data_IF_455976384918
#
_entry.id   IF_455976384918
#
_cell.length_a   1.000
_cell.length_b   1.000
_cell.length_c   1.000
_cell.angle_alpha   90.00
_cell.angle_beta   90.00
_cell.angle_gamma   90.00
#
_symmetry.space_group_name_H-M   'P 1'
#
loop_
_entity.id
_entity.type
_entity.pdbx_description
1 polymer ?
#
# COMPACT_ATOMS: atom_id res chain seq x y z
N UNK A 1 9.10 5.45 18.30
CA UNK A 1 8.20 4.79 19.01
C UNK A 1 7.96 3.53 19.56
N UNK A 2 7.69 2.90 20.48
CA UNK A 2 8.16 1.86 20.84
C UNK A 2 6.37 0.75 20.25
N UNK A 3 6.78 -0.45 19.81
CA UNK A 3 5.28 -1.22 19.60
C UNK A 3 4.59 -1.46 20.82
N UNK A 4 3.37 -1.20 21.15
CA UNK A 4 2.34 -1.76 22.26
C UNK A 4 1.48 -3.15 21.95
N UNK A 5 2.09 -3.90 22.90
CA UNK A 5 1.41 -5.46 22.82
C UNK A 5 0.86 -5.63 24.29
N UNK A 6 -0.47 -5.82 23.93
CA UNK A 6 -1.33 -6.42 25.46
C UNK A 6 -1.67 -7.58 24.88
N UNK A 7 -2.81 -7.75 26.42
CA UNK A 7 -2.80 -8.98 26.50
C UNK A 7 -3.45 -9.53 25.34
N UNK A 8 -4.09 -9.02 24.81
CA UNK A 8 -4.97 -9.90 23.89
C UNK A 8 -4.34 -10.42 22.32
N UNK A 9 -3.21 -9.59 22.34
CA UNK A 9 -2.08 -9.58 21.06
C UNK A 9 -1.23 -11.04 21.60
N UNK A 10 -0.98 -11.07 23.00
CA UNK A 10 -0.38 -12.70 24.00
C UNK A 10 -1.44 -13.69 23.67
N UNK A 11 -2.55 -13.80 24.21
CA UNK A 11 -4.32 -14.62 23.67
C UNK A 11 -3.88 -14.46 22.39
N UNK A 12 -4.10 -14.07 21.56
CA UNK A 12 -3.86 -14.40 20.32
C UNK A 12 -3.09 -15.15 20.02
N UNK A 13 -1.69 -15.28 19.92
CA UNK A 13 -0.21 -15.61 19.86
C UNK A 13 -0.84 -17.03 20.49
N UNK A 14 -0.84 -16.92 21.59
CA UNK A 14 -0.75 -18.46 22.28
C UNK A 14 -2.10 -19.62 21.84
N UNK A 15 -3.19 -18.65 21.55
CA UNK A 15 -4.27 -19.23 21.19
C UNK A 15 -3.93 -20.12 19.62
N UNK A 16 -3.29 -19.51 18.83
CA UNK A 16 -3.15 -19.53 17.49
C UNK A 16 -1.62 -20.97 17.63
N UNK A 17 -0.73 -20.74 18.38
CA UNK A 17 0.15 -21.75 18.35
C UNK A 17 -0.85 -22.80 19.14
N UNK A 18 -1.22 -22.95 19.80
CA UNK A 18 -1.92 -24.17 20.51
C UNK A 18 -3.06 -24.94 19.94
N UNK A 19 -3.65 -24.34 18.97
CA UNK A 19 -4.46 -24.43 18.08
C UNK A 19 -4.81 -25.89 17.11
N UNK A 20 -3.03 -26.64 17.20
CA UNK A 20 -2.96 -26.93 16.09
C UNK A 20 -3.00 -26.79 15.09
N UNK A 21 -3.49 -25.55 14.26
CA UNK A 21 -3.35 -24.74 13.19
C UNK A 21 -1.75 -24.93 12.42
N UNK A 22 -1.49 -24.46 11.46
CA UNK A 22 -0.40 -24.82 10.41
C UNK A 22 0.29 -22.98 10.96
N UNK A 23 1.69 -22.58 11.29
CA UNK A 23 2.49 -21.88 10.98
C UNK A 23 2.77 -20.89 10.14
N UNK A 24 2.21 -21.08 9.00
CA UNK A 24 1.70 -20.55 8.12
C UNK A 24 0.40 -19.22 7.83
N UNK A 25 0.44 -18.94 6.54
CA UNK A 25 -0.75 -18.49 5.94
C UNK A 25 -1.62 -19.21 5.89
N UNK A 26 -2.76 -19.03 6.76
CA UNK A 26 -3.85 -19.66 6.94
C UNK A 26 -5.06 -18.58 7.54
N UNK A 27 -5.75 -19.41 8.42
CA UNK A 27 -7.11 -18.45 8.69
C UNK A 27 -6.72 -17.13 9.61
N UNK A 28 -6.70 -17.22 10.41
CA UNK A 28 -6.01 -15.83 11.08
C UNK A 28 -5.10 -14.26 9.86
N UNK A 29 -4.65 -15.15 8.59
CA UNK A 29 -4.32 -14.32 7.41
C UNK A 29 -5.68 -13.18 6.90
N UNK A 30 -6.69 -14.50 6.68
CA UNK A 30 -7.76 -14.12 6.15
C UNK A 30 -9.02 -13.80 7.21
N UNK A 31 -9.13 -13.90 8.16
CA UNK A 31 -9.94 -12.83 9.07
C UNK A 31 -8.74 -11.67 9.39
N UNK A 32 -7.83 -11.46 9.04
CA UNK A 32 -7.08 -10.12 8.91
C UNK A 32 -7.76 -9.10 8.14
N UNK A 33 -7.64 -10.22 6.62
CA UNK A 33 -8.18 -9.61 5.30
C UNK A 33 -9.46 -8.72 5.66
N UNK A 34 -10.28 -9.88 5.76
CA UNK A 34 -12.01 -9.33 5.97
C UNK A 34 -12.03 -8.17 6.80
N UNK A 35 -10.93 -8.04 7.76
CA UNK A 35 -10.92 -6.89 8.83
C UNK A 35 -10.01 -5.63 8.62
N UNK A 36 -9.29 -5.75 7.63
CA UNK A 36 -9.26 -4.76 6.39
C UNK A 36 -9.93 -4.18 5.70
N UNK A 37 -10.63 -5.22 4.87
CA UNK A 37 -11.41 -4.89 3.84
C UNK A 37 -12.58 -4.37 4.60
N UNK A 38 -13.47 -4.97 5.70
CA UNK A 38 -14.34 -3.94 6.30
C UNK A 38 -13.86 -2.61 7.27
N UNK A 39 -12.90 -2.92 7.86
CA UNK A 39 -12.61 -1.39 8.22
C UNK A 39 -11.85 -0.30 6.75
N UNK A 40 -11.71 -0.56 5.89
CA UNK A 40 -11.02 0.44 4.71
C UNK A 40 -12.55 0.74 3.56
N UNK A 41 -12.73 -0.43 3.24
CA UNK A 41 -14.00 -0.41 2.61
C UNK A 41 -13.26 -1.04 0.97
N UNK A 42 -12.26 -1.35 1.01
CA UNK A 42 -11.92 -2.00 0.00
C UNK A 42 -12.28 -3.94 -0.38
N UNK A 43 -12.14 -3.55 -1.55
CA UNK A 43 -12.84 -4.86 -1.79
C UNK A 43 -12.49 -6.57 -1.80
N UNK A 44 -11.09 -6.30 -1.60
CA UNK A 44 -10.12 -7.14 -1.67
C UNK A 44 -8.84 -6.89 -1.19
N UNK A 45 -8.37 -7.46 -0.29
CA UNK A 45 -7.20 -7.28 0.57
C UNK A 45 -6.05 -9.14 0.67
N UNK A 46 -4.99 -8.15 0.62
CA UNK A 46 -3.64 -9.56 0.34
C UNK A 46 -2.65 -9.00 1.45
N UNK A 47 -2.53 -10.36 2.44
CA UNK A 47 -1.64 -10.01 3.70
C UNK A 47 -0.51 -10.01 2.92
N UNK A 48 0.88 -9.43 3.14
CA UNK A 48 2.53 -9.94 2.36
C UNK A 48 3.03 -9.79 3.43
N UNK A 49 4.49 -10.34 3.68
CA UNK A 49 5.42 -10.38 4.72
C UNK A 49 5.83 -8.81 5.01
N UNK A 50 5.93 -7.80 4.45
CA UNK A 50 6.26 -6.51 4.62
C UNK A 50 5.70 -5.59 3.80
N UNK A 51 5.08 -4.11 3.91
CA UNK A 51 5.01 -3.40 2.99
C UNK A 51 5.89 -3.29 1.87
N UNK A 52 7.04 -3.38 2.17
CA UNK A 52 8.35 -3.71 0.85
C UNK A 52 8.04 -4.82 -0.24
N UNK A 53 7.33 -6.17 -0.17
CA UNK A 53 7.48 -7.04 -1.02
C UNK A 53 5.76 -7.07 -1.41
N UNK A 54 4.90 -5.78 -0.62
CA UNK A 54 3.69 -5.58 -1.10
C UNK A 54 3.75 -4.50 -1.96
N UNK A 55 4.64 -3.73 -1.67
CA UNK A 55 5.14 -2.62 -3.31
C UNK A 55 5.88 -3.21 -4.36
N UNK A 56 6.64 -4.46 -4.03
CA UNK A 56 7.49 -5.44 -5.41
C UNK A 56 6.45 -6.09 -5.98
N UNK A 57 5.38 -6.63 -4.97
CA UNK A 57 3.94 -7.10 -6.14
C UNK A 57 3.23 -6.04 -6.89
N UNK A 58 3.24 -5.17 -6.31
CA UNK A 58 2.32 -4.08 -6.84
C UNK A 58 2.81 -3.79 -8.27
N UNK A 59 4.60 -3.58 -7.98
CA UNK A 59 5.05 -2.85 -9.35
C UNK A 59 5.47 -4.19 -10.15
N UNK A 60 4.87 -5.62 -9.90
CA UNK A 60 4.68 -6.64 -10.63
C UNK A 60 3.55 -6.65 -11.75
N UNK A 61 2.23 -6.55 -10.50
CA UNK A 61 1.14 -6.35 -11.00
C UNK A 61 0.59 -5.25 -11.91
N UNK A 62 1.27 -4.01 -11.79
CA UNK A 62 1.49 -2.87 -12.69
C UNK A 62 1.64 -3.24 -13.68
N UNK A 63 2.61 -4.53 -13.94
CA UNK A 63 3.25 -4.82 -15.25
C UNK A 63 4.55 -3.64 -15.74
N UNK A 64 5.16 -3.06 -14.93
CA UNK A 64 6.33 -2.74 -14.84
C UNK A 64 7.63 -3.47 -15.90
N UNK A 65 7.52 -2.29 -17.34
CA UNK A 65 8.94 -3.12 -17.85
C UNK A 65 9.86 -2.47 -17.42
N UNK A 66 10.76 -3.25 -17.73
CA UNK A 66 12.43 -2.68 -17.88
C UNK A 66 12.86 -1.41 -18.77
N UNK A 67 13.37 -0.32 -17.87
CA UNK A 67 13.60 0.98 -19.22
C UNK A 67 12.45 1.54 -18.84
N UNK A 68 11.53 1.36 -18.54
CA UNK A 68 10.19 2.44 -17.99
C UNK A 68 10.11 3.05 -17.51
N UNK A 69 9.65 4.83 -17.23
CA UNK A 69 9.54 5.45 -16.58
C UNK A 69 8.43 5.38 -15.28
N UNK A 70 8.67 5.52 -14.26
CA UNK A 70 7.53 5.70 -13.24
C UNK A 70 7.76 7.03 -12.55
N UNK A 71 6.34 7.71 -11.88
CA UNK A 71 6.81 8.88 -10.93
C UNK A 71 6.74 8.20 -9.72
N UNK A 72 7.24 8.84 -9.22
CA UNK A 72 7.57 8.87 -7.05
C UNK A 72 7.59 9.83 -6.60
N UNK A 73 7.46 10.29 -5.51
CA UNK A 73 7.00 11.02 -4.41
C UNK A 73 8.73 11.06 -3.92
N UNK A 74 9.39 12.50 -3.75
CA UNK A 74 10.47 12.94 -3.49
C UNK A 74 11.25 12.57 -2.18
N UNK A 75 9.92 12.93 -1.39
CA UNK A 75 10.11 12.57 0.29
C UNK A 75 8.96 11.19 0.73
N UNK A 76 9.46 10.17 0.50
CA UNK A 76 9.24 8.74 0.69
C UNK A 76 9.85 7.68 1.37
N UNK A 77 9.68 6.57 1.36
CA UNK A 77 10.73 5.63 2.21
C UNK A 77 11.41 4.45 0.82
N UNK A 78 12.36 4.44 0.96
CA UNK A 78 13.05 3.79 -0.12
C UNK A 78 12.24 2.66 -0.90
N UNK A 79 11.99 1.99 0.04
CA UNK A 79 10.71 0.85 -0.72
C UNK A 79 9.63 0.80 -1.88
N UNK A 80 9.33 1.79 -2.01
CA UNK A 80 8.37 2.49 -2.25
C UNK A 80 8.60 2.62 -4.17
N UNK A 81 10.00 2.80 -3.93
CA UNK A 81 10.51 3.17 -5.34
C UNK A 81 11.38 1.33 -5.72
N UNK A 82 11.92 0.73 -4.80
CA UNK A 82 12.61 -0.17 -4.97
C UNK A 82 11.92 -1.18 -5.78
N UNK A 83 10.49 -1.61 -4.91
CA UNK A 83 9.90 -2.88 -6.11
C UNK A 83 10.17 -2.41 -7.35
N UNK A 84 9.88 -1.41 -7.96
CA UNK A 84 9.68 -1.17 -9.76
C UNK A 84 11.78 -0.65 -10.06
N UNK A 85 12.23 -0.70 -9.17
CA UNK A 85 13.48 -0.44 -9.77
C UNK A 85 14.09 -1.82 -9.46
N UNK A 86 14.14 -2.98 -8.86
CA UNK A 86 14.24 -4.17 -8.95
C UNK A 86 13.19 -4.68 -10.28
N UNK A 87 12.32 -4.19 -11.08
CA UNK A 87 11.91 -4.70 -12.08
C UNK A 87 13.04 -4.22 -13.42
N UNK A 88 13.64 -3.46 -13.14
CA UNK A 88 14.16 -2.49 -14.31
C UNK A 88 14.28 -1.05 -14.38
N UNK A 89 12.86 -0.62 -14.04
CA UNK A 89 12.32 0.59 -14.38
C UNK A 89 13.24 1.42 -13.88
N UNK A 90 13.05 2.99 -13.99
CA UNK A 90 13.84 4.14 -13.88
C UNK A 90 13.05 5.14 -12.64
N UNK A 91 13.07 5.59 -11.84
CA UNK A 91 12.29 6.67 -11.20
C UNK A 91 12.32 8.02 -11.63
N UNK A 92 11.27 8.55 -11.81
CA UNK A 92 11.15 10.02 -12.12
C UNK A 92 10.80 10.74 -10.34
N UNK A 93 11.85 10.93 -9.89
CA UNK A 93 11.53 11.81 -8.65
C UNK A 93 10.93 13.11 -9.02
N UNK A 94 9.72 13.22 -8.24
CA UNK A 94 8.77 14.23 -8.47
C UNK A 94 8.90 14.95 -7.10
N UNK A 95 8.84 16.24 -6.71
CA UNK A 95 8.80 16.85 -5.40
C UNK A 95 7.58 17.00 -5.03
N UNK A 96 7.65 17.38 -3.79
CA UNK A 96 6.42 17.53 -2.98
C UNK A 96 5.60 18.42 -2.48
N UNK A 97 3.88 18.56 -2.59
CA UNK A 97 3.55 19.52 -1.97
C UNK A 97 3.75 19.62 -0.75
N UNK A 98 4.19 21.50 -0.74
CA UNK A 98 4.60 21.70 0.52
C UNK A 98 3.45 22.19 2.03
N UNK A 99 2.38 21.76 1.63
CA UNK A 99 1.32 21.83 2.84
C UNK A 99 1.22 20.28 3.34
N UNK A 100 1.07 19.33 2.01
CA UNK A 100 0.90 17.85 2.54
C UNK A 100 1.93 16.58 2.30
N UNK A 101 2.98 17.48 2.10
CA UNK A 101 3.89 16.46 1.66
C UNK A 101 4.00 15.36 1.17
N UNK A 102 2.46 15.33 -0.14
CA UNK A 102 2.45 14.31 -0.80
C UNK A 102 3.24 14.87 -2.12
N UNK A 103 3.02 13.75 -3.32
CA UNK A 103 3.65 14.19 -4.60
C UNK A 103 3.33 15.57 -4.77
N UNK A 104 3.53 16.21 -5.58
CA UNK A 104 2.87 17.27 -6.46
C UNK A 104 2.48 16.84 -7.95
N UNK A 105 1.53 16.69 -7.69
CA UNK A 105 0.32 16.19 -9.13
C UNK A 105 0.75 16.92 -10.54
N UNK A 106 0.82 18.51 -10.41
CA UNK A 106 1.14 18.72 -11.32
C UNK A 106 2.33 18.79 -12.06
N UNK A 107 3.18 18.30 -10.79
CA UNK A 107 4.59 18.06 -11.87
C UNK A 107 5.03 16.37 -12.21
N UNK A 108 4.03 15.96 -12.26
CA UNK A 108 4.01 14.35 -12.60
C UNK A 108 4.15 14.28 -14.54
N UNK A 109 5.21 13.88 -14.51
CA UNK A 109 5.46 13.60 -16.15
C UNK A 109 4.38 13.32 -17.10
N UNK A 110 4.12 13.09 -17.91
CA UNK A 110 3.17 12.40 -19.03
C UNK A 110 3.18 10.89 -19.38
N UNK A 111 4.79 10.96 -18.83
CA UNK A 111 5.32 9.39 -20.30
C UNK A 111 5.46 8.44 -18.60
N UNK A 112 4.90 9.08 -17.27
CA UNK A 112 5.08 8.58 -16.39
C UNK A 112 3.71 7.37 -16.27
N UNK A 113 3.01 6.40 -17.00
CA UNK A 113 2.61 5.34 -16.62
C UNK A 113 2.32 4.82 -15.35
N UNK A 114 2.97 4.66 -14.56
CA UNK A 114 2.82 4.07 -12.91
C UNK A 114 3.43 5.53 -12.18
N UNK A 115 2.34 5.30 -11.40
CA UNK A 115 2.73 6.47 -10.35
C UNK A 115 2.40 6.05 -8.76
N UNK A 116 3.59 6.40 -7.91
CA UNK A 116 3.56 5.66 -6.54
C UNK A 116 3.12 7.10 -6.36
N UNK A 117 1.96 6.77 -4.98
CA UNK A 117 1.46 8.06 -4.31
C UNK A 117 1.67 7.72 -2.74
N UNK A 118 2.33 8.70 -2.68
CA UNK A 118 2.80 8.31 -0.88
C UNK A 118 2.19 9.12 0.22
N UNK A 119 1.28 8.43 0.91
CA UNK A 119 0.42 9.39 2.14
C UNK A 119 1.00 9.27 3.17
N UNK A 120 2.77 10.44 3.36
CA UNK A 120 3.46 10.07 4.52
C UNK A 120 2.55 10.94 5.67
N UNK A 121 2.58 10.12 6.56
CA UNK A 121 1.95 10.54 8.11
C UNK A 121 0.55 10.36 7.97
N UNK A 122 -0.17 9.78 6.67
CA UNK A 122 -1.43 9.80 6.62
C UNK A 122 -1.80 10.98 6.31
N UNK A 123 -1.12 11.77 5.55
CA UNK A 123 -1.91 12.87 4.93
C UNK A 123 -1.88 12.60 3.28
N UNK A 124 -3.10 13.30 2.80
CA UNK A 124 -3.12 13.93 1.33
C UNK A 124 -3.57 15.56 1.12
N UNK A 125 -3.43 16.28 0.03
CA UNK A 125 -4.03 17.54 -0.28
C UNK A 125 -5.46 17.39 -0.44
N UNK A 126 -6.24 18.27 -0.06
CA UNK A 126 -7.76 18.70 -0.15
C UNK A 126 -8.39 17.55 -1.08
N UNK A 127 -7.68 17.69 -2.56
CA UNK A 127 -7.98 17.63 -4.34
C UNK A 127 -7.19 16.20 -4.64
N UNK A 128 -6.38 15.55 -3.71
CA UNK A 128 -5.80 14.62 -3.86
C UNK A 128 -6.74 13.05 -5.09
N UNK A 129 -7.95 13.38 -4.12
CA UNK A 129 -8.87 11.91 -4.51
C UNK A 129 -9.40 12.49 -6.15
N UNK A 130 -9.38 14.14 -6.86
CA UNK A 130 -9.61 14.35 -8.01
C UNK A 130 -8.22 14.47 -9.20
N UNK A 131 -6.93 13.86 -8.61
CA UNK A 131 -5.72 13.88 -8.82
C UNK A 131 -5.42 12.40 -8.94
N UNK A 132 -5.81 11.60 -8.44
CA UNK A 132 -5.74 9.82 -8.21
C UNK A 132 -7.16 9.58 -9.57
N UNK A 133 -8.10 10.01 -9.47
CA UNK A 133 -9.07 10.02 -10.33
C UNK A 133 -8.80 10.28 -12.11
N UNK A 134 -7.90 11.42 -11.84
CA UNK A 134 -8.06 11.76 -13.61
C UNK A 134 -6.49 11.18 -14.15
N UNK A 135 -5.22 10.76 -13.29
CA UNK A 135 -4.31 10.01 -13.83
C UNK A 135 -5.42 8.55 -14.29
N UNK A 136 -5.98 8.07 -13.08
CA UNK A 136 -6.43 6.40 -13.53
C UNK A 136 -7.78 7.12 -14.87
N UNK A 137 -8.13 7.79 -15.28
CA UNK A 137 -9.22 8.11 -16.50
C UNK A 137 -8.15 8.04 -17.54
N UNK A 138 -7.15 9.27 -17.30
CA UNK A 138 -5.95 8.97 -18.36
C UNK A 138 -5.04 6.93 -18.65
N UNK A 139 -5.36 6.14 -18.37
CA UNK A 139 -4.99 5.24 -18.04
C UNK A 139 -3.69 4.64 -17.76
N UNK A 140 -3.47 6.14 -16.35
CA UNK A 140 -1.99 5.93 -15.43
C UNK A 140 -2.32 4.45 -14.47
N UNK A 141 -1.57 3.46 -13.98
CA UNK A 141 -1.52 2.91 -13.05
C UNK A 141 -1.13 3.72 -11.64
N UNK A 142 -1.99 4.16 -10.89
CA UNK A 142 -1.87 4.42 -9.52
C UNK A 142 -1.63 3.77 -8.43
N UNK A 143 -0.43 3.34 -7.85
CA UNK A 143 -0.23 2.59 -6.60
C UNK A 143 0.14 3.65 -5.24
N UNK A 144 -1.18 3.76 -4.28
CA UNK A 144 -0.99 4.77 -3.19
C UNK A 144 0.17 3.93 -2.29
N UNK A 145 0.78 4.31 -1.78
CA UNK A 145 2.02 3.81 -0.49
C UNK A 145 1.41 4.25 0.72
N UNK A 146 0.33 3.89 0.93
CA UNK A 146 -0.48 3.90 2.15
C UNK A 146 -0.05 3.66 3.54
N UNK A 147 1.73 2.71 3.64
CA UNK A 147 2.48 2.47 4.81
C UNK A 147 1.88 2.86 6.31
N UNK A 148 1.26 4.22 6.21
CA UNK A 148 1.53 5.32 7.64
C UNK A 148 0.14 5.66 7.41
N UNK A 149 -0.61 4.70 6.78
CA UNK A 149 -2.21 5.59 6.96
C UNK A 149 -3.64 4.88 6.80
N UNK A 150 -3.26 3.59 7.41
CA UNK A 150 -3.89 2.77 7.54
C UNK A 150 -5.10 3.23 8.47
N UNK A 151 -5.17 4.23 9.57
CA UNK A 151 -6.34 4.78 10.03
C UNK A 151 -7.00 6.21 9.46
N UNK A 152 -6.46 6.42 8.49
CA UNK A 152 -6.53 7.56 8.06
C UNK A 152 -7.49 8.28 6.78
N UNK A 153 -8.27 8.69 6.95
CA UNK A 153 -9.05 9.50 6.15
C UNK A 153 -9.07 10.69 5.12
N UNK A 154 -9.96 10.92 4.02
CA UNK A 154 -9.62 11.72 3.03
C UNK A 154 -11.09 12.13 3.03
N UNK A 155 -12.01 12.38 3.84
CA UNK A 155 -13.36 12.65 3.40
C UNK A 155 -13.52 11.03 3.80
N UNK A 156 -14.58 11.46 2.80
CA UNK A 156 -15.40 9.98 2.98
C UNK A 156 -14.74 8.49 2.98
N UNK A 157 -13.42 9.01 2.04
CA UNK A 157 -12.94 7.40 1.57
C UNK A 157 -11.24 7.37 2.39
N UNK A 158 -11.34 6.22 2.67
CA UNK A 158 -9.47 5.63 2.89
C UNK A 158 -8.98 5.93 2.35
N UNK A 159 -7.49 6.38 3.43
CA UNK A 159 -6.30 6.65 2.23
C UNK A 159 -5.68 5.22 1.93
N UNK A 160 -5.38 5.33 0.79
CA UNK A 160 -5.29 3.52 0.14
C UNK A 160 -6.00 2.58 -0.99
N UNK A 161 -7.31 3.46 -0.70
CA UNK A 161 -8.61 3.48 -1.91
C UNK A 161 -9.16 3.88 -3.08
N UNK A 162 -8.37 4.76 -3.13
CA UNK A 162 -8.59 6.11 -4.36
C UNK A 162 -7.76 5.16 -5.84
N UNK A 163 -6.64 4.66 -5.55
CA UNK A 163 -5.67 4.40 -6.53
C UNK A 163 -6.03 2.75 -7.20
N UNK A 164 -5.39 2.70 -8.09
CA UNK A 164 -5.12 1.10 -8.67
C UNK A 164 -5.06 -0.10 -7.02
N UNK A 165 -4.17 0.25 -6.28
CA UNK A 165 -3.68 -0.79 -5.23
C UNK A 165 -3.15 0.27 -4.25
N UNK A 166 -3.77 0.00 -2.93
CA UNK A 166 -3.45 0.67 -1.82
C UNK A 166 -2.40 -0.34 -1.09
N UNK A 167 -1.00 -0.03 -0.46
CA UNK A 167 -0.24 -0.50 0.57
C UNK A 167 -0.01 -0.04 1.91
N UNK A 168 -0.20 -1.38 2.83
CA UNK A 168 -0.45 -1.22 4.09
C UNK A 168 0.83 -1.64 4.84
N UNK A 169 1.26 -1.17 5.93
CA UNK A 169 2.64 -1.87 6.59
C UNK A 169 2.21 -2.00 8.15
N UNK A 170 2.33 -3.46 8.77
CA UNK A 170 2.09 -3.96 9.93
C UNK A 170 4.14 -4.02 10.33
N UNK A 171 4.55 -3.20 10.15
CA UNK A 171 6.15 -3.34 10.48
C UNK A 171 6.38 -2.82 12.32
N UNK A 172 7.02 -2.89 12.72
CA UNK A 172 7.05 -2.39 13.90
C UNK A 172 6.77 -0.91 14.50
N UNK A 173 7.15 -0.20 13.95
CA UNK A 173 6.69 1.39 14.25
C UNK A 173 5.42 1.98 13.53
N UNK A 174 4.89 1.19 13.40
CA UNK A 174 3.67 1.15 12.67
C UNK A 174 2.29 1.52 13.26
N UNK A 175 1.29 2.23 13.26
CA UNK A 175 -0.39 2.36 13.77
C UNK A 175 -0.38 1.12 14.95
N UNK A 176 -0.92 0.34 14.01
CA UNK A 176 -0.93 -0.93 14.57
C UNK A 176 0.44 -1.59 14.16
N UNK A 177 1.05 -2.75 14.79
CA UNK A 177 1.61 -4.01 14.33
C UNK A 177 1.76 -5.67 14.58
N UNK A 178 2.31 -6.34 13.40
CA UNK A 178 2.45 -7.75 13.46
C UNK A 178 3.65 -8.33 13.74
N UNK A 179 4.75 -7.35 14.29
CA UNK A 179 6.29 -7.18 14.22
C UNK A 179 6.51 -7.04 12.54
N UNK A 180 6.37 -8.11 11.99
CA UNK A 180 6.74 -7.11 10.29
C UNK A 180 5.17 -7.84 9.63
N UNK A 181 5.14 -7.11 8.70
CA UNK A 181 3.60 -7.44 7.77
C UNK A 181 3.47 -5.97 6.88
N UNK A 182 2.53 -6.81 6.10
CA UNK A 182 1.82 -5.45 5.05
C UNK A 182 0.52 -6.60 4.74
N UNK A 183 0.02 -5.51 3.99
CA UNK A 183 -1.56 -5.46 3.06
C UNK A 183 -1.09 -4.63 1.60
N UNK A 184 -2.27 -5.75 0.62
CA UNK A 184 -2.16 -4.87 -0.58
C UNK A 184 -3.90 -5.07 -0.53
N UNK A 185 -4.35 -3.61 -0.91
CA UNK A 185 -6.19 -3.55 -0.91
C UNK A 185 -6.32 -3.17 -2.30
N UNK A 186 -7.14 -3.85 -3.23
CA UNK A 186 -7.56 -3.58 -4.25
C UNK A 186 -9.49 -3.20 -4.46
N UNK A 187 -10.16 -2.83 -5.46
CA UNK A 187 -11.25 -3.39 -5.68
C UNK A 187 -11.50 -3.85 -7.21
N UNK A 188 -10.70 -3.85 -7.90
CA UNK A 188 -9.79 -4.99 -8.91
C UNK A 188 -10.28 -6.06 -8.47
N UNK A 189 -11.21 -6.66 -8.93
CA UNK A 189 -10.98 -8.52 -8.83
C UNK A 189 -10.08 -9.18 -9.94
N UNK A 190 -9.47 -8.68 -11.02
CA UNK A 190 -8.66 -9.30 -11.74
C UNK A 190 -7.57 -8.67 -11.16
N UNK A 191 -7.09 -7.75 -10.62
CA UNK A 191 -5.34 -7.29 -9.75
C UNK A 191 -5.21 -8.34 -8.81
N UNK A 192 -6.69 -8.30 -7.99
CA UNK A 192 -6.95 -9.35 -6.64
C UNK A 192 -6.57 -10.27 -6.90
N UNK A 193 -7.02 -11.21 -8.35
CA UNK A 193 -6.68 -12.58 -8.38
C UNK A 193 -5.19 -12.71 -9.12
N UNK A 194 -4.64 -11.97 -9.58
CA UNK A 194 -2.54 -11.69 -9.57
C UNK A 194 -2.35 -11.49 -8.01
N UNK A 195 -2.74 -10.57 -7.75
CA UNK A 195 -1.92 -10.50 -6.09
C UNK A 195 -1.86 -12.02 -5.82
N UNK A 196 -3.22 -12.82 -5.68
CA UNK A 196 -3.35 -13.78 -4.78
C UNK A 196 -2.58 -14.87 -5.81
N UNK A 197 -1.97 -14.98 -6.92
CA UNK A 197 -1.67 -15.65 -7.34
C UNK A 197 0.33 -15.61 -7.70
N UNK A 198 0.68 -14.81 -6.72
CA UNK A 198 1.99 -14.47 -6.70
C UNK A 198 2.76 -14.99 -4.94
#
# INVERSE_FOLDING_TARGET
MNPVYGEEEIESVTEYITSGGWIMEHTKTREMEQMICDYTGAKYAHMVTSATTGLLVASMVADIKPNERFAVSAYTQAATANGAILMGATPVIVDVDQSSYTIDFESIPDDCRVVFVTSINGRYPDDAWLHIAKLRSEGRFVIEDSAQALGSWHKENHIGTMGNLGIFSFGAPKIITTGQGGCIITDDEELSKQIHAI
#
